data_IF_106134150968
#
_entry.id   IF_106134150968
#
_cell.length_a   1.000
_cell.length_b   1.000
_cell.length_c   1.000
_cell.angle_alpha   90.00
_cell.angle_beta   90.00
_cell.angle_gamma   90.00
#
_symmetry.space_group_name_H-M   'P 1'
#
loop_
_entity.id
_entity.type
_entity.pdbx_description
1 polymer ?
#
# COMPACT_ATOMS: atom_id res chain seq x y z
N UNK A 1 11.99 8.26 -10.27
CA UNK A 1 13.07 9.36 -8.98
C UNK A 1 12.75 10.70 -9.68
N UNK A 2 12.29 11.42 -10.87
CA UNK A 2 12.12 12.90 -10.21
C UNK A 2 11.14 13.27 -9.19
N UNK A 3 10.19 12.80 -9.00
CA UNK A 3 9.04 12.43 -8.28
C UNK A 3 9.09 12.88 -7.09
N UNK A 4 10.67 11.99 -6.30
CA UNK A 4 11.42 11.85 -5.40
C UNK A 4 11.85 13.01 -4.81
N UNK A 5 12.98 13.19 -5.87
CA UNK A 5 13.67 14.70 -5.62
C UNK A 5 12.63 16.08 -5.32
N UNK A 6 11.36 16.16 -6.09
CA UNK A 6 10.68 17.26 -6.54
C UNK A 6 10.08 17.26 -4.74
N UNK A 7 9.35 15.75 -4.18
CA UNK A 7 8.58 15.53 -2.88
C UNK A 7 9.46 15.85 -1.99
N UNK A 8 10.84 15.59 -1.78
CA UNK A 8 11.92 15.52 -0.78
C UNK A 8 12.05 17.22 -0.93
N UNK A 9 12.03 17.84 -1.91
CA UNK A 9 11.95 19.64 -2.02
C UNK A 9 10.97 20.22 -1.22
N UNK A 10 10.06 19.52 -1.51
CA UNK A 10 8.63 20.45 -0.84
C UNK A 10 8.40 19.88 0.27
N UNK A 11 8.90 18.94 0.77
CA UNK A 11 7.99 18.10 1.89
C UNK A 11 9.69 17.89 2.88
N UNK A 12 10.44 19.03 2.50
CA UNK A 12 11.59 18.57 3.20
C UNK A 12 11.70 18.27 4.58
N UNK A 13 10.39 18.92 5.60
CA UNK A 13 10.50 18.65 7.00
C UNK A 13 10.21 16.75 7.35
N UNK A 14 9.44 16.20 6.19
CA UNK A 14 9.22 14.84 6.38
C UNK A 14 10.58 14.24 6.66
N UNK A 15 11.34 14.48 5.86
CA UNK A 15 12.55 13.38 5.37
C UNK A 15 13.87 14.17 5.91
N UNK A 16 14.02 15.31 6.82
CA UNK A 16 15.17 16.35 7.32
C UNK A 16 15.73 15.69 8.05
N UNK A 17 16.75 15.14 8.29
CA UNK A 17 17.99 14.42 9.24
C UNK A 17 17.29 13.03 9.43
N UNK A 18 16.52 12.60 8.42
CA UNK A 18 16.67 11.17 8.17
C UNK A 18 17.22 9.97 7.09
N UNK A 19 17.08 9.11 7.47
CA UNK A 19 17.82 8.45 6.77
C UNK A 19 16.62 7.19 5.68
N UNK A 20 17.22 7.95 3.85
CA UNK A 20 16.18 7.23 3.18
C UNK A 20 16.99 6.01 2.26
N UNK A 21 16.10 4.74 1.86
CA UNK A 21 16.61 3.93 0.95
C UNK A 21 15.83 4.31 0.12
N UNK A 22 16.14 4.09 -1.45
CA UNK A 22 15.67 4.20 -2.37
C UNK A 22 15.86 3.11 -3.16
N UNK A 23 14.37 2.55 -3.86
CA UNK A 23 14.09 0.74 -4.55
C UNK A 23 14.38 -0.08 -3.50
N UNK A 24 14.14 0.25 -2.29
CA UNK A 24 14.38 -0.50 -0.92
C UNK A 24 13.72 -2.45 -1.82
N UNK A 25 14.60 -3.24 -1.65
CA UNK A 25 13.97 -4.65 -1.80
C UNK A 25 12.88 -5.05 -0.65
N UNK A 26 11.91 -5.68 -1.08
CA UNK A 26 10.76 -6.16 0.31
C UNK A 26 10.29 -7.47 -0.64
N UNK A 27 10.07 -8.09 0.85
CA UNK A 27 9.12 -9.24 0.15
C UNK A 27 7.67 -9.02 -0.39
N UNK A 28 7.43 -10.04 -0.91
CA UNK A 28 5.71 -9.70 -1.69
C UNK A 28 4.88 -11.61 -1.56
N UNK A 29 3.57 -11.37 -1.83
CA UNK A 29 2.75 -12.54 -1.89
C UNK A 29 3.34 -14.07 -2.34
N UNK A 30 3.69 -13.00 -3.87
CA UNK A 30 4.28 -14.06 -4.96
C UNK A 30 5.57 -14.87 -4.43
N UNK A 31 6.01 -15.17 -3.37
CA UNK A 31 7.07 -15.33 -2.81
C UNK A 31 8.66 -15.13 -3.60
N UNK A 32 8.69 -14.02 -3.91
CA UNK A 32 9.57 -13.18 -4.47
C UNK A 32 9.91 -11.69 -3.73
N UNK A 33 11.46 -10.88 -4.29
CA UNK A 33 11.04 -9.08 -3.59
C UNK A 33 10.34 -8.44 -5.03
N UNK A 34 10.23 -7.48 -4.41
CA UNK A 34 9.58 -6.53 -5.18
C UNK A 34 10.20 -4.81 -4.69
N UNK A 35 10.40 -4.02 -5.10
CA UNK A 35 11.17 -2.85 -5.06
C UNK A 35 10.06 -1.33 -4.53
N UNK A 36 9.98 -0.82 -3.30
CA UNK A 36 9.61 0.65 -3.17
C UNK A 36 11.03 1.87 -3.20
N UNK A 37 9.91 2.45 -4.51
CA UNK A 37 10.61 3.40 -4.79
C UNK A 37 11.37 4.30 -3.13
N UNK A 38 10.72 4.79 -2.02
CA UNK A 38 11.50 5.23 -0.74
C UNK A 38 11.09 4.30 0.49
N UNK A 39 11.92 4.22 1.12
CA UNK A 39 12.15 3.51 2.33
C UNK A 39 12.38 5.05 3.19
N UNK A 40 11.92 4.74 4.94
CA UNK A 40 12.34 5.93 5.73
C UNK A 40 12.01 5.44 7.00
N UNK A 41 13.50 4.56 7.54
CA UNK A 41 13.37 3.88 8.91
C UNK A 41 12.44 4.97 9.92
N UNK A 42 13.48 6.17 10.21
CA UNK A 42 13.22 7.25 11.07
C UNK A 42 11.68 8.44 10.41
N UNK A 43 10.99 8.15 9.56
CA UNK A 43 9.60 8.95 9.39
C UNK A 43 8.88 8.54 10.53
N UNK A 44 8.44 9.48 10.52
CA UNK A 44 6.72 9.25 11.19
C UNK A 44 5.40 9.05 10.54
N UNK A 45 4.93 7.94 10.29
CA UNK A 45 5.20 6.84 11.42
C UNK A 45 6.20 5.96 10.92
N UNK A 46 7.24 5.37 11.49
CA UNK A 46 8.71 4.55 11.23
C UNK A 46 8.15 3.47 10.31
N UNK A 47 9.57 3.21 9.57
CA UNK A 47 9.65 2.49 8.47
C UNK A 47 8.73 2.55 7.20
N UNK A 48 8.75 4.04 7.38
CA UNK A 48 7.59 4.66 6.32
C UNK A 48 8.31 4.08 5.14
N UNK A 49 6.70 3.68 4.03
CA UNK A 49 7.03 2.89 2.46
C UNK A 49 6.21 3.71 1.70
N UNK A 50 7.24 4.74 0.78
CA UNK A 50 6.83 5.64 -0.24
C UNK A 50 6.51 4.71 -1.76
N UNK A 51 5.16 4.62 -2.25
CA UNK A 51 5.66 4.70 -3.54
C UNK A 51 5.10 5.63 -4.18
N UNK A 52 5.83 6.41 -5.56
CA UNK A 52 5.21 7.36 -6.40
C UNK A 52 4.82 6.99 -7.55
N UNK A 53 3.47 7.44 -7.90
CA UNK A 53 2.83 7.41 -9.32
C UNK A 53 2.51 8.23 -9.65
N UNK A 54 2.90 8.73 -11.55
CA UNK A 54 2.47 10.05 -11.81
C UNK A 54 1.76 9.66 -13.16
N UNK A 55 0.75 11.12 -13.87
CA UNK A 55 0.32 10.56 -14.82
C UNK A 55 -0.93 10.00 -15.05
N UNK A 56 -1.75 10.26 -15.93
CA UNK A 56 -3.01 8.91 -16.45
C UNK A 56 -2.52 7.60 -16.82
N UNK A 57 -2.96 6.63 -16.01
CA UNK A 57 -2.75 5.51 -16.57
C UNK A 57 -1.53 4.62 -15.82
N UNK A 58 -1.26 5.64 -15.35
CA UNK A 58 0.20 4.98 -13.98
C UNK A 58 -0.19 3.86 -13.02
N UNK A 59 -1.52 4.06 -12.70
CA UNK A 59 -2.47 3.15 -11.73
C UNK A 59 -3.02 2.01 -12.83
N UNK A 60 -3.17 0.83 -12.87
CA UNK A 60 -4.33 -0.07 -13.01
C UNK A 60 -4.66 -0.58 -12.08
N UNK A 61 -5.45 -1.47 -12.51
CA UNK A 61 -5.98 -2.88 -11.86
C UNK A 61 -4.85 -3.61 -11.23
N UNK A 62 -3.79 -4.14 -12.27
CA UNK A 62 -2.66 -4.67 -12.49
C UNK A 62 -1.72 -4.23 -10.95
N UNK A 63 -1.69 -2.96 -11.30
CA UNK A 63 -1.01 -2.10 -10.40
C UNK A 63 -1.30 -2.20 -8.71
N UNK A 64 -2.50 -2.32 -8.86
CA UNK A 64 -3.37 -2.34 -7.64
C UNK A 64 -3.15 -3.80 -6.94
N UNK A 65 -3.06 -4.79 -7.79
CA UNK A 65 -2.62 -6.29 -7.28
C UNK A 65 -1.41 -6.36 -7.52
N UNK A 66 -0.67 -6.03 -7.77
CA UNK A 66 1.00 -6.51 -7.97
C UNK A 66 1.61 -5.46 -6.97
N UNK A 67 1.60 -4.19 -6.70
CA UNK A 67 2.01 -3.61 -5.91
C UNK A 67 0.95 -3.03 -4.54
N UNK A 68 -0.27 -2.34 -4.91
CA UNK A 68 -0.42 -2.57 -3.38
C UNK A 68 -1.10 -3.72 -2.65
N UNK A 69 -1.66 -4.55 -3.18
CA UNK A 69 -2.18 -6.02 -2.62
C UNK A 69 -1.04 -6.97 -2.21
N UNK A 70 -0.04 -7.09 -3.15
CA UNK A 70 0.81 -8.28 -2.95
C UNK A 70 1.90 -7.94 -2.56
N UNK A 71 2.23 -6.62 -2.25
CA UNK A 71 3.96 -6.12 -1.94
C UNK A 71 3.37 -5.30 -0.86
N UNK A 72 2.64 -3.93 -1.05
CA UNK A 72 2.86 -3.05 0.44
C UNK A 72 1.85 -3.91 1.42
N UNK A 73 0.73 -4.04 1.47
CA UNK A 73 -0.06 -4.88 2.44
C UNK A 73 0.34 -6.26 3.01
N UNK A 74 1.31 -6.55 2.27
CA UNK A 74 2.16 -8.17 2.84
C UNK A 74 3.26 -7.25 3.17
N UNK A 75 4.02 -6.96 3.01
CA UNK A 75 5.07 -6.40 3.91
C UNK A 75 5.60 -5.33 4.43
N UNK A 76 4.29 -4.26 5.01
CA UNK A 76 3.88 -3.58 5.98
C UNK A 76 3.32 -3.68 7.13
N UNK A 77 4.04 -3.89 8.42
CA UNK A 77 3.35 -4.33 9.66
C UNK A 77 2.31 -3.38 10.22
N UNK A 78 2.38 -2.27 9.82
CA UNK A 78 1.63 -1.28 9.87
C UNK A 78 0.45 -0.42 8.66
N UNK A 79 -0.47 -0.23 8.59
CA UNK A 79 -1.15 0.54 7.15
C UNK A 79 -0.40 2.08 7.55
N UNK A 80 -0.04 2.68 8.71
CA UNK A 80 0.17 4.03 8.33
C UNK A 80 1.71 3.79 7.84
N UNK A 81 2.57 2.80 7.80
CA UNK A 81 3.69 2.54 6.95
C UNK A 81 3.29 2.67 5.48
N UNK A 82 2.19 2.59 5.08
CA UNK A 82 2.32 2.65 3.52
C UNK A 82 1.71 4.05 2.90
N UNK A 83 2.56 4.05 2.14
CA UNK A 83 2.21 5.85 1.44
C UNK A 83 2.45 5.58 -0.04
N UNK A 84 1.07 5.97 -0.86
CA UNK A 84 0.87 6.03 -2.24
C UNK A 84 0.89 7.58 -2.19
N UNK A 85 2.23 8.76 -3.19
CA UNK A 85 2.37 9.49 -3.49
C UNK A 85 2.03 9.56 -4.91
N UNK A 86 0.01 10.06 -5.57
CA UNK A 86 0.11 9.91 -6.34
C UNK A 86 0.00 11.61 -7.52
N UNK A 87 0.25 12.19 -8.74
CA UNK A 87 0.38 13.30 -8.79
C UNK A 87 -0.24 13.05 -10.35
N UNK A 88 -1.44 13.50 -10.61
CA UNK A 88 -2.07 13.25 -12.06
C UNK A 88 -2.66 12.12 -12.34
N UNK A 89 -2.90 11.43 -11.62
CA UNK A 89 -2.92 9.74 -11.78
C UNK A 89 -4.49 9.32 -12.34
N UNK A 90 -5.57 10.62 -11.93
CA UNK A 90 -6.64 9.93 -12.19
C UNK A 90 -7.42 9.23 -11.11
N UNK A 91 -6.40 8.83 -10.17
CA UNK A 91 -6.95 7.83 -9.29
C UNK A 91 -7.96 8.53 -8.52
N UNK A 92 -9.30 7.47 -7.97
CA UNK A 92 -10.18 8.37 -7.35
C UNK A 92 -10.60 6.70 -6.35
N UNK A 93 -11.40 7.21 -5.70
CA UNK A 93 -11.32 6.19 -4.16
C UNK A 93 -12.50 5.07 -5.42
N UNK A 94 -13.28 5.44 -5.89
CA UNK A 94 -14.70 4.67 -6.41
C UNK A 94 -13.64 3.51 -7.40
N UNK A 95 -12.72 4.22 -7.89
CA UNK A 95 -11.36 3.17 -8.80
C UNK A 95 -10.96 2.40 -8.19
N UNK A 96 -10.41 2.72 -6.57
CA UNK A 96 -9.82 1.97 -5.85
C UNK A 96 -10.31 0.74 -5.59
N UNK A 97 -11.82 0.98 -5.07
CA UNK A 97 -12.98 0.51 -4.39
C UNK A 97 -12.90 -1.57 -5.85
N UNK A 98 -13.42 -0.59 -6.78
CA UNK A 98 -13.56 -1.40 -7.66
C UNK A 98 -12.52 -2.17 -8.39
N UNK A 99 -11.12 -2.11 -8.18
CA UNK A 99 -9.58 -2.87 -8.51
C UNK A 99 -9.70 -3.58 -7.45
N UNK A 100 -9.97 -3.18 -6.38
CA UNK A 100 -9.87 -4.10 -5.00
C UNK A 100 -10.69 -5.33 -4.65
N UNK A 101 -12.10 -5.19 -5.43
CA UNK A 101 -12.65 -5.82 -5.79
C UNK A 101 -12.34 -6.53 -6.86
N UNK A 102 -12.30 -6.59 -7.77
CA UNK A 102 -11.59 -7.10 -9.28
C UNK A 102 -10.37 -7.84 -8.62
N UNK A 103 -9.66 -7.99 -7.90
CA UNK A 103 -8.26 -8.52 -7.45
C UNK A 103 -8.73 -9.15 -6.06
N UNK A 104 -9.85 -9.28 -5.57
CA UNK A 104 -10.00 -10.02 -4.03
C UNK A 104 -9.35 -11.31 -4.17
N UNK A 105 -9.40 -12.17 -5.11
CA UNK A 105 -8.65 -13.45 -4.67
C UNK A 105 -7.43 -13.38 -4.16
N UNK A 106 -6.41 -12.30 -4.50
CA UNK A 106 -5.26 -11.90 -4.29
C UNK A 106 -4.92 -11.78 -2.88
N UNK A 107 -5.98 -10.91 -2.45
CA UNK A 107 -6.03 -10.08 -1.44
C UNK A 107 -6.48 -11.26 -0.34
N UNK A 108 -7.36 -12.44 -0.78
CA UNK A 108 -7.90 -13.92 0.05
C UNK A 108 -6.36 -14.47 0.41
N UNK A 109 -5.94 -14.68 -0.87
CA UNK A 109 -5.23 -15.36 -0.92
C UNK A 109 -3.23 -14.90 0.27
N UNK A 110 -3.31 -14.00 0.57
CA UNK A 110 -2.50 -13.27 1.21
C UNK A 110 -2.69 -12.88 2.81
N UNK A 111 -4.79 -12.70 3.00
CA UNK A 111 -5.24 -13.32 4.35
C UNK A 111 -5.09 -14.69 4.88
N UNK A 112 -5.12 -15.26 3.59
CA UNK A 112 -4.85 -16.97 4.43
C UNK A 112 -3.37 -18.06 4.31
N UNK A 113 -2.38 -16.88 3.77
CA UNK A 113 -0.99 -17.22 3.53
C UNK A 113 -0.04 -18.23 4.45
N UNK A 114 -0.09 -17.12 5.79
CA UNK A 114 0.11 -17.75 6.84
C UNK A 114 -0.75 -17.17 8.45
N UNK A 115 -0.13 -17.26 9.64
CA UNK A 115 -1.54 -16.93 10.77
C UNK A 115 -0.88 -15.38 10.95
N UNK A 116 0.52 -15.21 11.27
CA UNK A 116 1.02 -13.94 11.51
C UNK A 116 0.57 -12.80 10.14
N UNK A 117 0.18 -13.01 8.75
CA UNK A 117 -0.40 -12.23 8.17
C UNK A 117 -2.28 -12.22 8.00
N UNK A 118 -2.39 -13.65 8.25
CA UNK A 118 -3.89 -13.43 8.95
C UNK A 118 -4.82 -12.92 9.65
N UNK A 119 -3.72 -12.56 11.06
CA UNK A 119 -3.87 -11.41 11.74
C UNK A 119 -3.95 -10.21 11.40
N UNK A 120 -2.90 -9.61 10.60
CA UNK A 120 -2.61 -8.58 10.10
C UNK A 120 -3.83 -8.10 9.46
N UNK A 121 -4.10 -8.53 8.27
CA UNK A 121 -5.21 -8.03 7.39
C UNK A 121 -6.55 -8.11 7.92
N UNK A 122 -6.78 -9.27 8.51
CA UNK A 122 -8.50 -9.53 9.43
C UNK A 122 -8.46 -7.94 10.79
N UNK A 123 -7.21 -7.68 10.66
CA UNK A 123 -7.37 -6.41 11.99
C UNK A 123 -7.74 -5.32 10.69
N UNK A 124 -6.99 -5.30 9.62
CA UNK A 124 -7.28 -4.04 8.75
C UNK A 124 -8.96 -3.62 7.73
N UNK A 125 -9.25 -5.25 7.37
CA UNK A 125 -10.24 -5.03 7.04
C UNK A 125 -11.63 -5.22 8.23
N UNK A 126 -11.09 -5.32 9.64
CA UNK A 126 -12.06 -5.34 10.56
C UNK A 126 -13.14 -7.02 10.49
N UNK A 127 -12.37 -7.96 10.37
CA UNK A 127 -13.01 -9.27 9.63
C UNK A 127 -12.97 -10.53 11.38
N UNK A 128 -13.92 -11.08 11.23
CA UNK A 128 -13.84 -12.19 12.69
C UNK A 128 -12.98 -12.72 12.54
N UNK A 129 -12.92 -13.47 13.44
CA UNK A 129 -12.11 -14.68 13.80
C UNK A 129 -12.26 -15.82 13.07
N UNK A 130 -11.37 -16.48 12.23
CA UNK A 130 -11.62 -17.40 11.44
C UNK A 130 -11.91 -17.30 10.03
N UNK A 131 -12.38 -16.02 9.33
CA UNK A 131 -13.00 -15.47 8.05
C UNK A 131 -11.47 -16.06 7.39
N UNK A 132 -12.15 -16.73 6.05
CA UNK A 132 -11.22 -16.95 5.25
C UNK A 132 -11.26 -15.92 3.97
N UNK A 133 -12.78 -15.15 3.45
CA UNK A 133 -13.00 -14.58 2.73
C UNK A 133 -13.08 -13.36 3.22
N UNK A 134 -13.15 -12.03 1.93
CA UNK A 134 -13.24 -10.70 2.31
C UNK A 134 -14.46 -10.21 1.81
N UNK A 135 -15.24 -9.80 2.48
CA UNK A 135 -16.68 -9.17 2.12
C UNK A 135 -16.96 -7.76 1.61
N UNK A 136 -17.18 -7.54 0.10
CA UNK A 136 -17.37 -6.76 -0.45
C UNK A 136 -17.41 -5.71 0.27
N UNK A 137 -18.30 -5.40 1.25
CA UNK A 137 -18.73 -3.89 2.07
C UNK A 137 -17.42 -4.09 3.24
N UNK A 138 -16.42 -5.34 3.31
CA UNK A 138 -15.22 -5.06 4.01
C UNK A 138 -13.81 -4.75 3.39
N UNK A 139 -13.86 -4.16 1.90
CA UNK A 139 -13.17 -4.08 1.00
C UNK A 139 -13.80 -2.09 0.89
N UNK A 140 -14.79 -2.25 0.81
CA UNK A 140 -15.73 -0.50 0.82
C UNK A 140 -15.31 -0.14 2.14
N UNK A 141 -15.51 -0.10 3.44
CA UNK A 141 -15.00 0.41 4.84
C UNK A 141 -13.75 0.53 4.60
N UNK A 142 -12.44 0.06 4.39
CA UNK A 142 -11.08 -0.32 4.34
C UNK A 142 -11.06 1.06 3.39
N UNK A 143 -11.39 1.10 1.94
CA UNK A 143 -11.14 2.13 1.46
C UNK A 143 -11.30 3.43 1.98
N UNK A 144 -12.86 3.18 2.51
CA UNK A 144 -13.58 4.62 2.58
C UNK A 144 -12.91 5.44 4.39
N UNK A 145 -12.18 4.16 4.99
CA UNK A 145 -11.84 4.84 6.20
C UNK A 145 -10.30 5.17 5.87
N UNK A 146 -9.03 4.02 4.75
CA UNK A 146 -8.38 5.22 4.66
C UNK A 146 -7.55 5.93 3.74
N UNK A 147 -8.21 5.67 2.39
CA UNK A 147 -7.98 6.72 0.88
C UNK A 147 -7.07 7.79 1.19
N UNK A 148 -7.86 8.77 1.84
CA UNK A 148 -6.56 9.96 1.85
C UNK A 148 -5.22 10.14 2.93
N UNK A 149 -5.72 8.62 3.81
CA UNK A 149 -4.33 8.86 4.83
C UNK A 149 -3.10 7.71 3.61
N UNK A 150 -3.74 6.88 3.21
CA UNK A 150 -2.71 6.09 2.04
C UNK A 150 -2.11 6.42 0.83
N UNK A 151 -3.59 6.97 0.07
CA UNK A 151 -3.26 7.43 -1.30
C UNK A 151 -3.39 9.12 -1.32
N UNK A 152 -2.43 9.51 -1.45
CA UNK A 152 -1.84 11.21 -1.50
C UNK A 152 -1.57 11.84 -2.75
#
# INVERSE_FOLDING_TARGET
MHWIIRDIANDANTFSGKTLRFEENVANARGTTSFIDVFCEQCIPPNLKIEYKSGPGSITAGTIKDQFIERDLFSAENLNEIQWRMTNTGMTKEKMVDWMKANKTSLEQILNADPARRSKIASWFNLARGTTTIPDQKIIDFVNNNYTTIFR
#
